data_IF_746090777945
#
_entry.id   IF_746090777945
#
_cell.length_a   1.000
_cell.length_b   1.000
_cell.length_c   1.000
_cell.angle_alpha   90.00
_cell.angle_beta   90.00
_cell.angle_gamma   90.00
#
_symmetry.space_group_name_H-M   'P 1'
#
loop_
_entity.id
_entity.type
_entity.pdbx_description
1 polymer ?
#
# COMPACT_ATOMS: atom_id res chain seq x y z
N UNK A 1 -57.69 -15.57 -3.86
CA UNK A 1 -57.62 -16.61 -5.20
C UNK A 1 -57.48 -16.12 -6.76
N UNK A 2 -55.95 -15.91 -7.26
CA UNK A 2 -56.36 -15.67 -8.14
C UNK A 2 -55.04 -15.72 -9.09
N UNK A 3 -55.28 -17.53 -10.28
CA UNK A 3 -54.25 -18.09 -10.67
C UNK A 3 -53.25 -17.24 -11.51
N UNK A 4 -52.50 -17.08 -12.21
CA UNK A 4 -51.38 -17.07 -12.93
C UNK A 4 -50.75 -18.07 -13.70
N UNK A 5 -50.82 -18.75 -14.14
CA UNK A 5 -49.91 -20.56 -15.00
C UNK A 5 -49.69 -19.85 -16.39
N UNK A 6 -48.03 -19.87 -15.79
CA UNK A 6 -47.26 -20.82 -17.38
C UNK A 6 -47.36 -19.67 -18.57
N UNK A 7 -46.08 -19.95 -19.05
CA UNK A 7 -45.25 -20.79 -20.24
C UNK A 7 -44.15 -20.10 -20.51
N UNK A 8 -43.31 -21.65 -20.80
CA UNK A 8 -41.69 -21.74 -21.47
C UNK A 8 -41.38 -20.86 -22.56
N UNK A 9 -40.06 -20.91 -22.29
CA UNK A 9 -39.07 -20.82 -24.16
C UNK A 9 -38.10 -21.10 -23.42
N UNK A 10 -36.89 -22.20 -23.27
CA UNK A 10 -35.42 -22.21 -23.79
C UNK A 10 -35.25 -22.89 -25.02
N UNK A 11 -34.41 -22.02 -26.36
CA UNK A 11 -33.83 -23.14 -26.94
C UNK A 11 -32.02 -23.16 -26.89
N UNK A 12 -31.92 -24.73 -27.04
CA UNK A 12 -30.77 -25.01 -27.04
C UNK A 12 -29.33 -24.23 -28.22
N UNK A 13 -28.14 -24.42 -27.68
CA UNK A 13 -26.90 -24.25 -28.87
C UNK A 13 -26.79 -25.49 -29.70
N UNK A 14 -25.69 -25.53 -30.83
CA UNK A 14 -24.58 -24.26 -31.50
C UNK A 14 -24.89 -24.86 -32.82
N UNK A 15 -23.99 -24.29 -33.64
CA UNK A 15 -22.06 -25.20 -34.23
C UNK A 15 -21.24 -24.10 -34.36
N UNK A 16 -20.20 -24.14 -33.81
CA UNK A 16 -18.64 -24.30 -34.98
C UNK A 16 -18.07 -23.35 -35.49
N UNK A 17 -16.69 -22.53 -35.43
CA UNK A 17 -16.01 -23.13 -36.26
C UNK A 17 -14.19 -22.56 -35.97
N UNK A 18 -13.34 -22.79 -35.65
CA UNK A 18 -12.30 -21.86 -35.44
C UNK A 18 -11.82 -21.83 -37.01
N UNK A 19 -10.99 -21.02 -37.84
CA UNK A 19 -9.52 -20.84 -37.72
C UNK A 19 -9.13 -19.41 -37.93
N UNK A 20 -7.80 -19.82 -37.08
CA UNK A 20 -6.18 -18.90 -37.64
C UNK A 20 -5.70 -18.21 -36.65
N UNK A 21 -4.16 -19.20 -36.74
CA UNK A 21 -2.81 -18.52 -35.80
C UNK A 21 -2.39 -18.10 -36.96
N UNK A 22 -1.40 -16.50 -36.63
CA UNK A 22 -0.39 -16.24 -37.00
C UNK A 22 1.08 -16.40 -35.99
N UNK A 23 1.58 -17.52 -35.63
CA UNK A 23 3.38 -17.58 -36.14
C UNK A 23 4.45 -16.75 -35.25
N UNK A 24 4.28 -17.29 -34.21
CA UNK A 24 5.25 -16.21 -33.37
C UNK A 24 6.62 -17.36 -32.80
N UNK A 25 7.50 -16.97 -34.20
CA UNK A 25 8.92 -17.81 -34.07
C UNK A 25 9.84 -17.84 -32.82
N UNK A 26 10.49 -18.40 -31.69
CA UNK A 26 11.12 -18.23 -31.12
C UNK A 26 12.55 -18.68 -31.71
N UNK A 27 13.43 -17.71 -32.03
CA UNK A 27 15.15 -18.51 -32.68
C UNK A 27 15.61 -17.69 -31.91
N UNK A 28 16.88 -18.25 -31.37
CA UNK A 28 18.41 -18.48 -30.82
C UNK A 28 18.69 -18.96 -29.96
N UNK A 29 19.44 -20.09 -30.29
CA UNK A 29 19.90 -20.66 -29.54
C UNK A 29 21.55 -20.44 -29.53
N UNK A 30 22.68 -20.21 -28.51
CA UNK A 30 23.74 -20.02 -28.48
C UNK A 30 24.40 -20.20 -26.93
N UNK A 31 24.64 -21.73 -26.59
CA UNK A 31 25.29 -22.64 -25.72
C UNK A 31 26.44 -22.81 -26.58
N UNK A 32 27.58 -22.61 -26.04
CA UNK A 32 28.98 -23.61 -26.52
C UNK A 32 29.41 -23.61 -24.44
N UNK A 33 29.46 -24.28 -24.18
CA UNK A 33 30.70 -24.58 -23.03
C UNK A 33 31.22 -25.81 -22.81
N UNK A 34 31.88 -26.92 -23.71
CA UNK A 34 32.58 -27.46 -23.29
C UNK A 34 34.17 -27.82 -23.72
N UNK A 35 34.98 -27.63 -22.99
CA UNK A 35 36.47 -28.29 -23.39
C UNK A 35 37.28 -27.78 -21.87
N UNK A 36 37.46 -29.01 -21.10
CA UNK A 36 38.75 -29.31 -20.10
C UNK A 36 40.18 -29.29 -20.90
N UNK A 37 40.56 -28.94 -19.53
CA UNK A 37 42.02 -29.45 -19.29
C UNK A 37 42.81 -28.25 -18.26
N UNK A 38 43.76 -28.79 -17.37
CA UNK A 38 44.58 -29.87 -16.59
C UNK A 38 45.19 -29.02 -15.59
N UNK A 39 45.63 -30.48 -14.45
CA UNK A 39 45.94 -30.04 -13.35
C UNK A 39 47.06 -29.74 -13.99
N UNK A 40 47.64 -29.15 -12.71
CA UNK A 40 49.18 -29.22 -11.97
C UNK A 40 49.34 -28.44 -10.61
N UNK A 41 49.29 -29.03 -9.38
CA UNK A 41 50.23 -28.21 -8.30
C UNK A 41 50.13 -27.31 -7.54
N UNK A 42 49.43 -27.49 -6.55
CA UNK A 42 49.17 -26.29 -5.19
C UNK A 42 50.29 -26.95 -4.18
N UNK A 43 51.20 -25.75 -3.63
CA UNK A 43 52.22 -26.33 -2.63
C UNK A 43 51.14 -26.46 -1.29
N UNK A 44 50.99 -26.52 -0.43
CA UNK A 44 50.14 -26.58 0.87
C UNK A 44 51.17 -25.58 1.48
N UNK A 45 50.26 -24.17 1.66
CA UNK A 45 50.50 -22.97 2.67
C UNK A 45 49.46 -22.71 2.96
N UNK A 46 49.34 -23.19 4.56
CA UNK A 46 48.57 -22.47 5.76
C UNK A 46 48.91 -21.07 6.06
N UNK A 47 47.50 -19.87 5.72
CA UNK A 47 47.95 -18.73 6.32
C UNK A 47 47.00 -18.55 7.71
N UNK A 48 47.16 -18.12 8.57
CA UNK A 48 46.64 -17.78 9.88
C UNK A 48 45.81 -16.91 9.44
N UNK A 49 44.48 -17.29 9.97
CA UNK A 49 43.41 -16.19 10.16
C UNK A 49 43.56 -15.08 11.15
N UNK A 50 43.82 -14.43 10.89
CA UNK A 50 43.73 -12.98 11.87
C UNK A 50 42.29 -12.59 12.76
N UNK A 51 42.04 -12.34 13.75
CA UNK A 51 40.93 -12.46 13.97
C UNK A 51 40.51 -10.92 13.74
N UNK A 52 38.97 -11.56 14.03
CA UNK A 52 38.00 -9.91 13.14
C UNK A 52 38.43 -9.32 14.61
N UNK A 53 38.79 -8.16 14.10
CA UNK A 53 38.63 -7.06 15.20
C UNK A 53 37.84 -6.31 14.14
N UNK A 54 35.75 -6.44 14.59
CA UNK A 54 34.97 -6.00 14.32
C UNK A 54 34.48 -4.41 15.79
N UNK A 55 35.15 -3.91 15.63
CA UNK A 55 34.94 -2.45 16.28
C UNK A 55 33.93 -1.87 15.30
N UNK A 56 32.53 -2.37 15.13
CA UNK A 56 31.91 -1.67 14.23
C UNK A 56 31.82 -0.20 15.53
N UNK A 57 32.21 0.83 14.95
CA UNK A 57 31.73 2.43 15.58
C UNK A 57 30.63 2.01 15.25
N UNK A 58 29.27 2.76 16.20
CA UNK A 58 27.87 2.30 16.07
C UNK A 58 27.46 3.95 15.64
N UNK A 59 27.90 4.08 14.42
CA UNK A 59 27.14 5.33 14.27
C UNK A 59 25.52 4.75 13.93
N UNK A 60 25.22 4.63 14.41
CA UNK A 60 23.64 4.65 14.60
C UNK A 60 23.19 6.09 14.02
N UNK A 61 22.50 6.30 12.74
CA UNK A 61 21.58 7.25 12.39
C UNK A 61 21.47 7.04 10.79
N UNK A 62 22.16 7.01 9.92
CA UNK A 62 21.96 7.47 8.17
C UNK A 62 21.12 6.11 7.76
N UNK A 63 21.78 4.88 8.45
CA UNK A 63 20.27 3.62 8.02
C UNK A 63 19.18 3.43 7.85
N UNK A 64 18.61 3.59 9.14
CA UNK A 64 17.61 3.92 10.18
C UNK A 64 16.59 5.47 9.49
N UNK A 65 17.26 6.24 9.27
CA UNK A 65 16.68 7.84 8.46
C UNK A 65 16.26 7.24 7.41
N UNK A 66 17.34 6.63 6.21
CA UNK A 66 17.20 6.06 5.35
C UNK A 66 15.79 5.24 5.01
N UNK A 67 15.69 4.60 5.60
CA UNK A 67 14.53 3.34 5.88
C UNK A 67 12.93 4.12 6.12
N UNK A 68 13.16 4.55 7.10
CA UNK A 68 12.24 5.34 7.60
C UNK A 68 11.95 6.43 6.25
N UNK A 69 12.04 7.25 5.69
CA UNK A 69 12.11 8.09 4.80
C UNK A 69 11.90 7.68 3.53
N UNK A 70 12.06 6.49 3.30
CA UNK A 70 11.44 5.33 1.90
C UNK A 70 10.14 4.83 2.25
N UNK A 71 10.07 4.24 3.66
CA UNK A 71 8.65 4.29 3.63
C UNK A 71 7.48 5.35 4.01
N UNK A 72 8.11 6.25 4.62
CA UNK A 72 7.56 7.42 4.66
C UNK A 72 6.58 7.81 2.99
N UNK A 73 7.82 7.57 1.96
CA UNK A 73 7.68 8.34 0.32
C UNK A 73 6.62 6.84 0.33
N UNK A 74 7.38 5.38 0.46
CA UNK A 74 5.91 4.86 -0.37
C UNK A 74 4.42 4.61 0.20
N UNK A 75 4.40 5.06 1.57
CA UNK A 75 3.11 5.33 2.15
C UNK A 75 2.21 6.36 1.38
N UNK A 76 2.98 7.66 1.99
CA UNK A 76 2.34 8.68 0.81
C UNK A 76 1.83 8.29 -0.43
N UNK A 77 2.93 7.74 -1.45
CA UNK A 77 2.56 7.47 -2.58
C UNK A 77 1.14 6.35 -2.79
N UNK A 78 0.78 5.50 -1.79
CA UNK A 78 -0.09 5.00 -1.81
C UNK A 78 -1.43 5.05 -1.42
N UNK A 79 -1.10 5.81 -0.09
CA UNK A 79 -2.35 6.68 0.20
C UNK A 79 -2.79 7.88 -0.76
N UNK A 80 -1.88 8.87 -1.83
CA UNK A 80 -2.67 9.10 -2.93
C UNK A 80 -2.66 8.62 -3.81
N UNK A 81 -2.78 7.25 -4.12
CA UNK A 81 -3.60 6.18 -4.60
C UNK A 81 -5.09 5.70 -4.65
N UNK A 82 -5.08 5.97 -2.98
CA UNK A 82 -6.17 5.65 -2.48
C UNK A 82 -6.36 4.13 -2.18
N UNK A 83 -5.10 3.71 -2.01
CA UNK A 83 -4.54 2.07 -1.20
C UNK A 83 -4.63 2.36 0.28
N UNK A 84 -5.55 2.72 0.91
CA UNK A 84 -5.66 3.06 2.79
C UNK A 84 -4.85 1.82 2.84
N UNK A 85 -5.19 0.81 3.00
CA UNK A 85 -4.66 -0.54 3.46
C UNK A 85 -3.14 -0.85 3.54
N UNK A 86 -2.84 -0.44 2.34
CA UNK A 86 -1.66 -0.67 1.62
C UNK A 86 -0.44 0.30 2.48
N UNK A 87 -1.26 1.45 3.01
CA UNK A 87 -0.30 2.82 3.54
C UNK A 87 -0.23 2.09 5.37
N UNK A 88 -1.45 1.46 5.61
CA UNK A 88 -1.47 1.14 7.16
C UNK A 88 -0.72 -0.06 7.04
N UNK A 89 -0.46 -0.98 6.41
CA UNK A 89 1.04 -2.41 6.88
C UNK A 89 2.00 -1.46 6.86
N UNK A 90 2.31 -0.29 5.40
CA UNK A 90 3.61 0.40 5.70
C UNK A 90 3.65 1.00 6.89
N UNK A 91 2.57 1.82 7.20
CA UNK A 91 2.91 2.41 8.63
C UNK A 91 2.92 2.02 10.05
N UNK A 92 2.37 0.32 9.75
CA UNK A 92 2.68 -0.53 11.16
C UNK A 92 3.69 -1.25 10.85
N UNK A 93 4.60 -1.60 9.65
CA UNK A 93 5.89 -1.92 9.43
C UNK A 93 6.97 -0.61 9.90
N UNK A 94 6.82 0.64 9.75
CA UNK A 94 7.50 1.46 9.80
C UNK A 94 7.54 1.60 11.87
N UNK A 95 6.49 1.83 12.79
CA UNK A 95 5.84 1.61 13.97
C UNK A 95 6.82 0.81 14.52
N UNK A 96 6.95 -0.75 14.04
CA UNK A 96 7.14 -2.09 14.45
C UNK A 96 8.82 -1.83 14.47
N UNK A 97 9.43 -0.89 13.90
CA UNK A 97 10.85 -0.81 13.30
C UNK A 97 11.42 0.85 14.21
N UNK A 98 10.08 1.24 14.70
CA UNK A 98 10.83 2.84 15.55
C UNK A 98 10.36 2.58 16.88
N UNK A 99 9.99 1.20 17.24
CA UNK A 99 9.53 1.23 18.91
C UNK A 99 7.93 1.38 18.93
N UNK A 100 7.19 2.02 18.18
CA UNK A 100 5.99 2.83 17.97
C UNK A 100 5.95 4.29 18.09
N UNK A 101 6.79 5.01 18.12
CA UNK A 101 7.02 5.90 18.21
C UNK A 101 6.91 6.87 16.10
N UNK A 102 5.25 7.00 16.24
CA UNK A 102 5.23 7.44 15.27
C UNK A 102 5.29 8.81 14.32
N UNK A 103 6.34 9.86 15.55
CA UNK A 103 5.77 11.26 15.37
C UNK A 103 6.94 11.71 14.05
N UNK A 104 8.22 10.81 14.24
CA UNK A 104 9.65 10.97 12.86
C UNK A 104 8.91 10.37 11.94
N UNK A 105 7.70 9.30 11.88
CA UNK A 105 7.28 8.76 10.51
C UNK A 105 6.15 9.55 9.69
N UNK A 106 5.14 10.47 10.71
CA UNK A 106 4.23 11.22 10.58
C UNK A 106 5.18 12.75 9.91
N UNK A 107 5.77 13.03 10.07
CA UNK A 107 6.89 13.95 10.02
C UNK A 107 7.16 14.42 8.55
N UNK A 108 7.63 13.06 7.83
CA UNK A 108 8.00 12.82 6.64
C UNK A 108 7.06 12.32 5.88
N UNK A 109 6.02 12.12 5.89
CA UNK A 109 4.77 11.67 5.37
C UNK A 109 4.16 13.56 4.65
N UNK A 110 3.87 13.04 3.62
CA UNK A 110 3.39 13.68 2.24
C UNK A 110 1.95 13.86 2.73
N UNK A 111 1.18 14.81 3.67
CA UNK A 111 0.02 15.25 4.03
C UNK A 111 -0.91 15.30 2.96
N UNK A 112 -0.45 15.91 1.97
CA UNK A 112 -1.09 16.46 0.70
C UNK A 112 -1.93 15.05 -0.37
N UNK A 113 -0.99 14.28 -0.07
CA UNK A 113 -1.39 13.19 -1.02
C UNK A 113 -1.97 12.21 -0.05
N UNK A 114 -1.50 12.01 1.24
CA UNK A 114 -2.98 11.23 2.02
C UNK A 114 -4.07 11.87 1.76
N UNK A 115 -4.32 13.26 2.16
CA UNK A 115 -5.81 13.77 2.41
C UNK A 115 -6.10 13.70 0.69
N UNK A 116 -5.59 13.81 -0.23
CA UNK A 116 -5.85 13.58 -1.79
C UNK A 116 -6.46 12.53 -2.04
N UNK A 117 -5.54 11.04 -1.67
CA UNK A 117 -6.34 10.08 -1.49
C UNK A 117 -7.25 9.90 -0.76
N UNK A 118 -7.48 10.02 0.56
CA UNK A 118 -9.03 10.10 1.49
C UNK A 118 -9.94 10.53 0.46
N UNK A 119 -9.80 11.75 0.35
CA UNK A 119 -10.48 12.12 -0.23
C UNK A 119 -11.06 11.86 -1.62
N UNK A 120 -10.55 11.21 -2.44
CA UNK A 120 -10.67 10.35 -3.52
C UNK A 120 -11.43 9.30 -2.70
N UNK A 121 -11.18 8.06 -2.08
CA UNK A 121 -12.20 7.12 -1.82
C UNK A 121 -13.06 7.99 -1.38
N UNK A 122 -13.22 9.07 -0.79
CA UNK A 122 -14.64 9.82 -0.12
C UNK A 122 -15.41 9.71 -1.13
N UNK A 123 -15.38 10.50 -2.54
CA UNK A 123 -15.68 11.15 -3.51
C UNK A 123 -16.28 9.80 -4.46
N UNK A 124 -15.00 8.52 -4.37
CA UNK A 124 -15.67 7.38 -4.95
C UNK A 124 -16.93 6.38 -4.25
N UNK A 125 -17.41 7.15 -3.24
CA UNK A 125 -18.55 6.86 -2.25
C UNK A 125 -17.99 5.64 -1.26
N UNK A 126 -16.61 5.38 -1.22
CA UNK A 126 -16.44 4.27 -0.10
C UNK A 126 -15.77 4.77 1.36
N UNK A 127 -17.19 5.50 1.52
CA UNK A 127 -16.70 6.04 3.32
C UNK A 127 -16.65 5.06 4.22
N UNK A 128 -16.98 3.64 4.36
CA UNK A 128 -16.48 2.65 5.00
C UNK A 128 -14.85 2.63 5.23
N UNK A 129 -14.57 2.23 4.00
CA UNK A 129 -12.96 2.57 3.88
C UNK A 129 -11.89 3.98 4.54
N UNK A 130 -12.65 5.00 4.28
CA UNK A 130 -12.43 6.05 4.99
C UNK A 130 -12.10 6.30 6.47
N UNK A 131 -13.88 5.54 6.92
CA UNK A 131 -13.73 5.53 8.35
C UNK A 131 -12.72 4.71 9.36
N UNK A 132 -12.81 3.54 8.94
CA UNK A 132 -12.00 2.08 9.08
C UNK A 132 -10.18 2.51 8.82
N UNK A 133 -10.21 3.49 8.01
CA UNK A 133 -8.31 4.01 7.97
C UNK A 133 -8.01 5.26 8.97
N UNK A 134 -9.09 6.13 9.02
CA UNK A 134 -9.00 6.91 9.90
C UNK A 134 -8.74 6.85 11.95
N UNK A 135 -9.84 5.70 11.99
CA UNK A 135 -9.86 5.12 13.35
C UNK A 135 -8.69 3.69 13.78
N UNK A 136 -8.57 3.36 12.31
CA UNK A 136 -6.89 2.66 12.66
C UNK A 136 -5.56 3.54 13.06
N UNK A 137 -5.67 4.45 11.80
CA UNK A 137 -4.72 5.53 12.23
C UNK A 137 -4.19 6.51 14.10
N UNK A 138 -5.67 6.50 14.18
CA UNK A 138 -5.74 6.60 15.75
C UNK A 138 -5.32 5.87 16.53
N UNK A 139 -5.83 4.33 15.93
CA UNK A 139 -5.54 3.57 17.24
C UNK A 139 -4.11 3.08 16.72
N UNK A 140 -2.90 3.70 15.98
CA UNK A 140 -1.76 3.37 15.95
C UNK A 140 -0.71 4.46 16.88
N UNK A 141 -1.99 5.03 17.37
CA UNK A 141 -1.11 6.72 18.48
C UNK A 141 -1.09 7.60 17.46
N UNK A 142 -1.84 8.03 16.16
CA UNK A 142 -1.24 8.92 15.27
C UNK A 142 -2.71 9.88 15.68
N UNK A 143 -2.73 11.08 16.36
CA UNK A 143 -4.13 11.91 16.46
C UNK A 143 -4.27 12.54 15.03
N UNK A 144 -5.58 12.16 14.53
CA UNK A 144 -6.34 12.56 13.52
C UNK A 144 -5.74 14.35 12.97
N UNK A 145 -6.57 14.83 14.11
CA UNK A 145 -6.41 16.55 14.65
C UNK A 145 -4.66 17.04 13.99
N UNK A 146 -3.75 15.85 14.28
CA UNK A 146 -2.35 16.38 14.06
C UNK A 146 -2.23 16.55 12.30
N UNK A 147 -3.03 15.39 11.76
CA UNK A 147 -2.52 14.99 10.58
C UNK A 147 -3.48 16.16 9.26
N UNK A 148 -4.62 16.72 9.49
CA UNK A 148 -5.66 17.93 9.33
C UNK A 148 -4.82 19.24 9.33
N UNK A 149 -4.97 19.69 8.16
CA UNK A 149 -3.81 21.21 8.02
C UNK A 149 -5.18 21.78 7.54
N UNK A 150 -4.88 23.35 7.47
CA UNK A 150 -6.33 23.97 6.56
C UNK A 150 -6.37 23.61 5.14
N UNK A 151 -5.62 23.51 4.75
CA UNK A 151 -6.32 22.93 3.29
C UNK A 151 -7.00 21.85 3.41
N UNK A 152 -6.72 20.54 3.91
CA UNK A 152 -7.28 18.90 4.29
C UNK A 152 -8.54 19.28 4.87
N UNK A 153 -8.93 20.27 5.99
CA UNK A 153 -9.95 20.84 6.72
C UNK A 153 -10.84 21.48 5.66
N UNK A 154 -10.57 22.31 4.63
CA UNK A 154 -11.38 23.06 3.68
C UNK A 154 -11.72 21.94 2.86
N UNK A 155 -11.43 20.60 2.13
CA UNK A 155 -11.42 19.73 1.85
C UNK A 155 -12.62 19.14 2.09
N UNK A 156 -12.20 18.51 3.23
CA UNK A 156 -13.30 17.38 4.02
C UNK A 156 -14.36 18.29 4.27
N UNK A 157 -14.53 19.59 4.73
CA UNK A 157 -15.91 20.03 5.07
C UNK A 157 -17.01 20.10 3.63
N UNK A 158 -16.15 20.60 2.34
CA UNK A 158 -16.75 20.62 1.14
C UNK A 158 -17.25 19.04 0.68
N UNK A 159 -16.63 18.01 1.11
CA UNK A 159 -17.04 16.52 0.96
C UNK A 159 -18.18 16.13 2.16
N UNK A 160 -17.90 16.51 3.10
CA UNK A 160 -18.98 16.42 4.22
C UNK A 160 -20.18 17.42 3.45
N UNK A 161 -20.18 18.53 3.63
CA UNK A 161 -21.60 19.13 2.90
C UNK A 161 -22.18 17.94 1.54
N UNK A 162 -21.61 17.55 0.66
CA UNK A 162 -21.71 16.60 -0.32
C UNK A 162 -22.51 15.54 0.05
N UNK A 163 -22.32 14.87 1.42
CA UNK A 163 -22.48 13.73 2.02
C UNK A 163 -23.88 14.09 3.00
N UNK A 164 -24.30 15.34 3.12
CA UNK A 164 -25.36 15.70 4.05
C UNK A 164 -26.16 16.26 2.66
N UNK A 165 -25.86 16.67 1.54
CA UNK A 165 -27.04 17.15 0.35
C UNK A 165 -27.38 15.85 -0.13
N UNK A 166 -26.88 14.40 -0.09
CA UNK A 166 -26.68 13.39 -0.73
C UNK A 166 -27.66 12.04 0.09
N UNK A 167 -28.03 13.44 1.42
CA UNK A 167 -29.14 12.11 2.16
C UNK A 167 -28.05 11.25 3.26
N UNK A 168 -26.79 11.26 2.99
CA UNK A 168 -25.76 10.30 3.67
C UNK A 168 -25.62 10.91 5.40
N UNK A 169 -26.57 10.98 6.06
CA UNK A 169 -26.34 11.64 7.05
C UNK A 169 -25.75 10.48 8.34
N UNK A 170 -26.00 9.08 8.46
CA UNK A 170 -25.03 8.41 9.20
C UNK A 170 -23.51 8.33 9.29
N UNK A 171 -23.39 8.39 7.68
CA UNK A 171 -22.43 8.68 7.45
C UNK A 171 -21.09 9.82 7.56
N UNK A 172 -21.81 10.75 7.34
CA UNK A 172 -20.97 12.10 8.05
C UNK A 172 -21.19 12.18 9.72
N UNK A 173 -21.99 11.33 10.55
CA UNK A 173 -22.18 11.71 12.15
C UNK A 173 -21.33 10.88 12.55
N UNK A 174 -20.96 9.58 11.83
CA UNK A 174 -19.51 8.81 12.13
C UNK A 174 -17.97 9.54 11.41
N UNK A 175 -18.16 9.85 10.55
CA UNK A 175 -17.02 10.82 9.69
C UNK A 175 -16.65 11.52 10.92
N UNK A 176 -17.70 12.77 11.50
CA UNK A 176 -17.77 13.51 12.71
C UNK A 176 -17.11 13.10 14.14
N UNK A 177 -17.38 12.24 14.25
CA UNK A 177 -17.23 11.63 15.56
C UNK A 177 -15.57 11.15 15.75
N UNK A 178 -15.03 10.56 14.59
CA UNK A 178 -12.96 10.48 14.48
C UNK A 178 -13.12 11.67 14.21
N UNK A 179 -13.06 12.70 13.61
CA UNK A 179 -12.56 13.64 13.10
C UNK A 179 -12.56 14.85 14.77
N UNK A 180 -13.55 14.21 15.14
CA UNK A 180 -13.33 15.02 17.08
C UNK A 180 -12.70 14.41 17.61
N UNK A 181 -11.62 13.43 17.34
CA UNK A 181 -11.55 12.31 18.23
C UNK A 181 -11.71 12.10 19.85
N UNK A 182 -13.13 11.95 19.82
CA UNK A 182 -13.69 11.41 20.96
C UNK A 182 -13.65 10.17 21.03
N UNK A 183 -12.62 9.85 22.07
CA UNK A 183 -13.26 7.80 21.71
C UNK A 183 -12.18 7.66 23.24
#
# INVERSE_FOLDING_TARGET
>A
MGEFAIIFGSPLIPPDSNPHHPNIKPSKNLYPKKKKKKSLLIPSRSPSLPPPLLLVDSHRHPRSDLRRNYHARLASGLAGLGKLEDFLMVLETALASSGGDASRFVSDLDMGMVWAGVLGVMRNGDLEAVVGFLGRVERLGIPIRSLVDGSAMAALVRECRLLVEGGRLEEFVVLMEILSGKE
#
